data_IF_507723906733
#
_entry.id   IF_507723906733
#
_cell.length_a   1.000
_cell.length_b   1.000
_cell.length_c   1.000
_cell.angle_alpha   90.00
_cell.angle_beta   90.00
_cell.angle_gamma   90.00
#
_symmetry.space_group_name_H-M   'P 1'
#
loop_
_entity.id
_entity.type
_entity.pdbx_description
1 polymer ?
#
# COMPACT_ATOMS: atom_id res chain seq x y z
N UNK A 1 12.93 -24.22 25.04
CA UNK A 1 12.65 -22.41 24.44
C UNK A 1 12.93 -23.56 22.91
N UNK A 2 11.75 -24.27 22.76
CA UNK A 2 11.83 -24.48 21.45
C UNK A 2 11.20 -23.91 19.89
N UNK A 3 10.42 -23.07 20.43
CA UNK A 3 9.39 -22.22 20.04
C UNK A 3 9.75 -21.02 19.02
N UNK A 4 10.91 -20.50 19.42
CA UNK A 4 11.07 -19.23 19.20
C UNK A 4 12.39 -19.63 17.98
N UNK A 5 12.91 -20.64 18.18
CA UNK A 5 13.99 -21.11 16.49
C UNK A 5 13.02 -21.24 15.59
N UNK A 6 11.41 -21.54 15.63
CA UNK A 6 10.83 -21.89 14.32
C UNK A 6 9.71 -20.45 14.05
N UNK A 7 9.98 -19.31 15.17
CA UNK A 7 9.28 -18.32 14.23
C UNK A 7 10.99 -17.07 13.67
N UNK A 8 11.72 -17.82 14.35
CA UNK A 8 12.87 -17.08 13.97
C UNK A 8 14.34 -17.69 13.09
N UNK A 9 14.75 -17.49 11.92
CA UNK A 9 15.48 -17.79 11.37
C UNK A 9 16.79 -17.74 12.28
N UNK A 10 17.89 -19.41 11.75
CA UNK A 10 18.74 -19.43 12.02
C UNK A 10 20.14 -17.86 11.81
N UNK A 11 20.72 -17.70 12.95
CA UNK A 11 21.77 -17.02 12.89
C UNK A 11 22.76 -16.79 11.52
N UNK A 12 22.90 -16.45 10.59
CA UNK A 12 23.58 -16.52 9.21
C UNK A 12 25.17 -15.00 8.89
N UNK A 13 25.29 -14.19 10.19
CA UNK A 13 26.02 -13.33 10.24
C UNK A 13 26.25 -13.28 11.87
N UNK A 14 28.10 -12.87 11.53
CA UNK A 14 27.82 -11.87 13.52
C UNK A 14 26.83 -11.62 13.80
N UNK A 15 26.63 -11.60 14.81
CA UNK A 15 25.85 -10.81 15.98
C UNK A 15 26.76 -9.27 16.31
N UNK A 16 25.85 -8.57 16.44
CA UNK A 16 26.60 -7.47 17.75
C UNK A 16 27.54 -8.30 18.68
N UNK A 17 28.50 -7.73 18.86
CA UNK A 17 29.53 -8.21 20.22
C UNK A 17 29.49 -8.14 21.43
N UNK A 18 28.15 -7.00 21.85
CA UNK A 18 27.94 -6.58 22.82
C UNK A 18 26.29 -7.42 23.36
N UNK A 19 25.49 -7.65 22.51
CA UNK A 19 24.08 -7.86 22.56
C UNK A 19 23.57 -9.37 21.93
N UNK A 20 25.42 -10.03 21.19
CA UNK A 20 24.46 -10.82 20.08
C UNK A 20 23.43 -10.48 18.89
N UNK A 21 22.95 -9.27 18.79
CA UNK A 21 22.00 -9.03 17.65
C UNK A 21 22.03 -8.75 16.40
N UNK A 22 21.07 -8.60 15.75
CA UNK A 22 21.26 -8.10 14.58
C UNK A 22 22.03 -9.27 13.56
N UNK A 23 22.09 -10.94 13.86
CA UNK A 23 22.93 -11.95 13.35
C UNK A 23 22.24 -12.36 12.46
N UNK A 24 20.98 -12.45 11.29
CA UNK A 24 20.89 -12.42 10.78
C UNK A 24 20.69 -11.19 9.49
N UNK A 25 21.09 -11.97 8.08
CA UNK A 25 20.55 -10.89 7.14
C UNK A 25 20.48 -12.11 6.05
N UNK A 26 18.92 -11.17 5.39
CA UNK A 26 18.41 -11.72 3.90
C UNK A 26 18.00 -11.03 3.06
N UNK A 27 17.99 -11.38 1.75
CA UNK A 27 17.24 -10.59 0.93
C UNK A 27 15.49 -11.08 0.37
N UNK A 28 14.88 -9.89 0.94
CA UNK A 28 13.30 -10.80 0.43
C UNK A 28 12.66 -9.77 -0.62
N UNK A 29 12.34 -10.74 -1.59
CA UNK A 29 11.54 -9.93 -2.78
C UNK A 29 10.54 -9.13 -2.58
N UNK A 30 10.65 -8.08 -2.80
CA UNK A 30 9.31 -7.32 -2.83
C UNK A 30 8.76 -6.51 -3.87
N UNK A 31 7.91 -5.38 -3.91
CA UNK A 31 7.50 -4.63 -4.51
C UNK A 31 5.47 -4.86 -4.71
N UNK A 32 5.21 -3.88 -5.59
CA UNK A 32 3.63 -3.68 -5.96
C UNK A 32 3.35 -3.88 -7.53
N UNK A 33 2.08 -4.05 -7.43
CA UNK A 33 1.32 -4.09 -8.71
C UNK A 33 0.23 -3.18 -8.41
N UNK A 34 0.28 -2.52 -9.62
CA UNK A 34 -0.19 -0.69 -10.14
C UNK A 34 -0.91 -1.16 -10.61
N UNK A 35 -2.04 -0.47 -10.88
CA UNK A 35 -3.07 -0.05 -12.38
C UNK A 35 -3.57 1.20 -12.02
N UNK A 36 -3.61 1.91 -13.06
CA UNK A 36 -3.46 3.37 -12.95
C UNK A 36 -4.42 3.83 -14.00
N UNK A 37 -5.66 4.09 -14.37
CA UNK A 37 -6.93 4.77 -15.20
C UNK A 37 -7.02 6.20 -14.96
N UNK A 38 -6.94 6.83 -15.79
CA UNK A 38 -7.04 8.30 -16.00
C UNK A 38 -8.14 9.09 -17.04
N UNK A 39 -9.15 9.41 -16.73
CA UNK A 39 -9.99 10.20 -17.90
C UNK A 39 -10.21 11.52 -17.46
N UNK A 40 -10.37 12.65 -18.43
CA UNK A 40 -10.49 14.06 -18.54
C UNK A 40 -10.92 14.46 -19.68
N UNK A 41 -11.54 15.25 -19.42
CA UNK A 41 -12.22 16.33 -20.62
C UNK A 41 -12.84 17.75 -19.88
N UNK A 42 -12.20 18.64 -21.20
CA UNK A 42 -12.18 20.11 -20.99
C UNK A 42 -13.25 20.06 -22.48
N UNK A 43 -13.95 21.57 -21.75
CA UNK A 43 -14.57 22.05 -22.54
C UNK A 43 -14.33 23.63 -22.43
N UNK A 44 -14.16 24.56 -23.86
CA UNK A 44 -14.79 25.87 -23.90
C UNK A 44 -15.99 26.08 -23.75
N UNK A 45 -16.60 26.66 -22.78
CA UNK A 45 -18.00 26.91 -22.68
C UNK A 45 -18.48 28.31 -23.35
N UNK A 46 -17.61 29.02 -23.48
CA UNK A 46 -17.13 30.50 -24.09
C UNK A 46 -16.29 31.07 -24.02
N UNK A 47 -15.93 32.55 -24.89
CA UNK A 47 -14.83 32.99 -24.84
C UNK A 47 -14.42 33.12 -23.32
N UNK A 48 -14.98 33.36 -22.42
CA UNK A 48 -14.73 33.53 -20.96
C UNK A 48 -14.67 32.68 -20.31
N UNK A 49 -15.59 31.11 -20.78
CA UNK A 49 -15.76 30.50 -19.48
C UNK A 49 -15.01 28.54 -20.32
N UNK A 50 -14.33 28.14 -19.35
CA UNK A 50 -13.74 26.90 -19.11
C UNK A 50 -13.81 25.71 -18.00
N UNK A 51 -14.41 24.98 -18.44
CA UNK A 51 -14.61 24.01 -18.05
C UNK A 51 -13.67 22.65 -17.85
N UNK A 52 -13.85 21.47 -16.77
CA UNK A 52 -12.39 20.35 -17.16
C UNK A 52 -13.39 19.56 -16.37
N UNK A 53 -13.67 18.19 -16.27
CA UNK A 53 -13.86 17.17 -15.66
C UNK A 53 -13.08 16.08 -15.68
N UNK A 54 -12.19 15.61 -14.65
CA UNK A 54 -11.70 14.37 -14.52
C UNK A 54 -12.21 13.09 -13.43
N UNK A 55 -11.65 11.82 -13.91
CA UNK A 55 -11.68 10.64 -12.77
C UNK A 55 -10.71 10.32 -12.85
N UNK A 56 -9.90 9.52 -11.46
CA UNK A 56 -8.86 8.60 -11.76
C UNK A 56 -9.28 7.69 -10.92
N UNK A 57 -8.98 6.33 -11.55
CA UNK A 57 -8.98 5.06 -11.05
C UNK A 57 -7.79 4.56 -10.32
N UNK A 58 -7.52 4.12 -9.34
CA UNK A 58 -5.91 3.30 -8.59
C UNK A 58 -6.38 2.49 -8.01
N UNK A 59 -5.67 1.13 -8.47
CA UNK A 59 -5.41 -0.11 -7.52
C UNK A 59 -4.04 -0.35 -7.51
N UNK A 60 -4.02 -0.29 -5.91
CA UNK A 60 -2.77 -0.61 -5.73
C UNK A 60 -2.56 -2.07 -5.31
N UNK A 61 -1.44 -2.63 -5.16
CA UNK A 61 -1.57 -4.43 -4.58
C UNK A 61 -0.14 -4.02 -4.14
N UNK A 62 0.28 -3.92 -2.58
CA UNK A 62 1.59 -4.40 -1.79
C UNK A 62 1.67 -5.83 -2.10
N UNK A 63 3.18 -6.23 -2.67
CA UNK A 63 3.32 -7.68 -2.55
C UNK A 63 4.21 -8.15 -1.00
N UNK A 64 3.77 -9.18 -0.46
CA UNK A 64 4.13 -9.37 0.74
C UNK A 64 5.88 -9.66 0.91
N UNK A 65 6.66 -9.00 2.01
CA UNK A 65 7.90 -9.77 2.18
C UNK A 65 8.11 -10.28 3.36
N UNK A 66 8.87 -11.81 3.16
CA UNK A 66 9.10 -12.91 3.48
C UNK A 66 10.69 -12.96 3.45
N UNK A 67 11.45 -12.22 4.33
CA UNK A 67 12.85 -12.59 4.55
C UNK A 67 12.97 -13.85 5.18
N UNK A 68 12.22 -14.47 5.74
CA UNK A 68 12.35 -15.57 6.74
C UNK A 68 12.11 -17.53 6.00
N UNK A 69 11.63 -16.59 4.81
CA UNK A 69 10.73 -17.57 4.16
C UNK A 69 9.78 -18.76 4.80
N UNK A 70 9.16 -18.04 6.05
CA UNK A 70 8.30 -19.16 6.49
C UNK A 70 7.12 -18.08 7.49
N UNK A 71 6.60 -17.27 6.35
CA UNK A 71 5.55 -15.90 7.04
C UNK A 71 5.38 -15.80 8.52
N UNK A 72 6.39 -15.80 9.07
CA UNK A 72 6.64 -15.36 10.44
C UNK A 72 7.57 -14.00 10.35
N UNK A 73 7.47 -13.10 9.40
CA UNK A 73 8.41 -12.05 10.00
C UNK A 73 7.56 -11.17 10.63
N UNK A 74 7.62 -10.69 11.86
CA UNK A 74 6.93 -9.56 12.35
C UNK A 74 6.78 -8.50 11.68
N UNK A 75 8.27 -8.16 10.74
CA UNK A 75 8.50 -6.63 10.02
C UNK A 75 7.89 -6.65 8.48
N UNK A 76 6.73 -8.00 8.44
CA UNK A 76 6.08 -7.69 7.14
C UNK A 76 4.76 -6.86 7.20
N UNK A 77 4.35 -6.53 6.34
CA UNK A 77 3.57 -5.50 6.26
C UNK A 77 1.97 -6.52 5.32
N UNK A 78 2.24 -7.53 5.04
CA UNK A 78 1.05 -8.66 4.63
C UNK A 78 0.70 -8.51 3.25
N UNK A 79 -0.08 -8.74 2.05
CA UNK A 79 -0.64 -7.92 1.50
C UNK A 79 -1.47 -7.00 1.35
N UNK A 80 -0.98 -5.62 1.16
CA UNK A 80 -1.97 -4.32 1.49
C UNK A 80 -2.92 -4.13 -0.28
N UNK A 81 -3.83 -3.62 0.00
CA UNK A 81 -4.70 -3.46 -1.15
C UNK A 81 -5.26 -2.26 -1.03
N UNK A 82 -4.98 -1.18 -2.34
CA UNK A 82 -6.10 0.72 -2.28
C UNK A 82 -6.27 0.12 -3.49
N UNK A 83 -7.69 0.84 -3.21
CA UNK A 83 -8.38 1.49 -4.70
C UNK A 83 -9.01 2.54 -4.80
N UNK A 84 -7.87 3.24 -4.85
CA UNK A 84 -8.36 5.01 -5.08
C UNK A 84 -9.25 5.26 -6.16
N UNK A 85 -10.06 6.09 -5.51
CA UNK A 85 -10.94 6.70 -6.58
C UNK A 85 -11.58 8.42 -6.22
N UNK A 86 -10.75 8.97 -7.56
CA UNK A 86 -10.83 10.51 -7.23
C UNK A 86 -11.83 11.03 -8.09
N UNK A 87 -11.95 11.92 -8.11
CA UNK A 87 -13.30 12.80 -9.39
C UNK A 87 -12.85 14.21 -8.83
N UNK A 88 -12.47 15.25 -9.70
CA UNK A 88 -12.57 16.87 -9.91
C UNK A 88 -13.09 17.61 -11.07
N UNK A 89 -14.47 18.15 -10.64
CA UNK A 89 -14.72 19.56 -11.62
C UNK A 89 -14.58 20.94 -11.28
N UNK A 90 -13.86 21.38 -12.67
CA UNK A 90 -13.41 22.42 -12.12
C UNK A 90 -14.08 23.72 -13.24
N UNK A 91 -14.57 25.06 -12.75
CA UNK A 91 -14.86 26.09 -13.72
C UNK A 91 -13.84 27.31 -13.73
N UNK A 92 -13.55 28.00 -14.88
CA UNK A 92 -12.40 28.74 -14.70
C UNK A 92 -13.33 30.34 -15.44
N UNK A 93 -13.54 30.95 -15.11
CA UNK A 93 -14.44 32.14 -15.18
C UNK A 93 -13.81 33.65 -15.52
N UNK A 94 -13.62 34.08 -16.14
CA UNK A 94 -13.46 35.74 -16.96
C UNK A 94 -14.98 36.52 -17.45
N UNK A 95 -14.68 37.10 -15.33
CA UNK A 95 -15.49 38.47 -14.98
C UNK A 95 -15.13 39.62 -16.10
N UNK A 96 -14.15 39.77 -16.18
CA UNK A 96 -13.42 41.37 -16.68
C UNK A 96 -12.34 40.92 -17.39
N UNK A 97 -11.85 41.77 -18.04
CA UNK A 97 -10.37 40.98 -19.01
C UNK A 97 -8.84 40.64 -17.95
N UNK A 98 -9.48 41.82 -16.67
CA UNK A 98 -8.37 41.36 -15.36
C UNK A 98 -9.10 40.97 -14.05
N UNK A 99 -10.02 39.98 -14.12
CA UNK A 99 -10.56 39.46 -12.79
C UNK A 99 -10.90 37.91 -13.77
N UNK A 100 -10.28 36.83 -12.64
CA UNK A 100 -10.81 35.55 -13.26
C UNK A 100 -11.37 35.26 -11.78
N UNK A 101 -11.98 34.15 -11.90
CA UNK A 101 -12.03 33.04 -10.86
C UNK A 101 -12.37 32.12 -11.30
N UNK A 102 -11.99 31.29 -9.97
CA UNK A 102 -11.52 29.70 -10.41
C UNK A 102 -12.39 28.70 -9.41
N UNK A 103 -13.32 27.92 -9.59
CA UNK A 103 -13.97 27.20 -8.39
C UNK A 103 -13.50 26.08 -8.88
N UNK A 104 -13.02 25.17 -7.62
CA UNK A 104 -12.91 23.46 -7.86
C UNK A 104 -13.30 22.84 -6.82
N UNK A 105 -14.12 21.38 -7.33
CA UNK A 105 -15.07 21.10 -6.11
C UNK A 105 -14.48 19.11 -6.70
N UNK A 106 -13.68 18.50 -5.62
CA UNK A 106 -13.27 17.58 -5.68
C UNK A 106 -13.64 16.67 -4.59
N UNK A 107 -13.82 15.18 -4.84
CA UNK A 107 -14.44 14.15 -4.29
C UNK A 107 -12.83 13.00 -4.46
N UNK A 108 -12.14 12.42 -3.22
CA UNK A 108 -11.63 11.14 -3.21
C UNK A 108 -12.05 10.30 -2.15
N UNK A 109 -12.07 9.33 -2.27
CA UNK A 109 -12.08 7.89 -1.59
C UNK A 109 -10.89 6.63 -1.56
N UNK A 110 -10.67 6.40 -1.06
CA UNK A 110 -9.41 5.74 -0.32
C UNK A 110 -9.99 4.54 0.37
N UNK A 111 -10.11 3.29 -0.04
CA UNK A 111 -10.18 2.19 0.71
C UNK A 111 -8.82 1.60 0.83
N UNK A 112 -8.74 1.33 2.03
CA UNK A 112 -7.28 0.63 2.50
C UNK A 112 -7.77 -0.85 3.03
N UNK A 113 -7.14 -1.49 2.69
CA UNK A 113 -7.00 -2.65 3.53
C UNK A 113 -5.85 -3.44 3.40
N UNK A 114 -5.63 -4.47 4.90
CA UNK A 114 -4.38 -5.25 4.80
C UNK A 114 -4.89 -6.12 5.34
N UNK A 115 -4.26 -7.76 4.83
CA UNK A 115 -4.41 -8.93 5.25
C UNK A 115 -2.64 -9.25 6.59
N UNK A 116 -3.19 -9.48 7.73
CA UNK A 116 -2.07 -10.13 8.48
C UNK A 116 -1.09 -11.22 7.58
N UNK A 117 0.17 -11.01 7.86
CA UNK A 117 1.37 -11.84 6.99
C UNK A 117 0.95 -13.31 7.50
N UNK A 118 0.58 -13.62 8.93
CA UNK A 118 0.60 -15.08 9.53
C UNK A 118 -1.18 -15.58 9.29
N UNK A 119 -1.67 -14.79 8.63
CA UNK A 119 -3.29 -15.25 8.75
C UNK A 119 -3.04 -16.41 7.75
N UNK A 120 -3.54 -17.88 8.49
CA UNK A 120 -3.77 -18.61 8.13
C UNK A 120 -2.04 -19.46 7.87
N UNK A 121 -1.34 -19.18 9.02
CA UNK A 121 -0.41 -20.18 9.53
C UNK A 121 -0.45 -20.74 10.38
N UNK A 122 -0.32 -22.21 9.80
CA UNK A 122 -0.24 -23.89 10.63
C UNK A 122 0.36 -23.09 12.11
N UNK A 123 0.19 -23.16 13.24
CA UNK A 123 0.10 -22.98 14.66
C UNK A 123 1.24 -24.09 15.04
N UNK A 124 0.54 -25.56 14.20
CA UNK A 124 1.31 -26.71 15.04
C UNK A 124 2.81 -26.64 14.24
N UNK A 125 3.09 -25.81 13.57
CA UNK A 125 4.37 -25.87 12.99
C UNK A 125 5.33 -25.17 13.84
N UNK A 126 4.47 -24.43 15.48
CA UNK A 126 5.21 -23.81 16.22
C UNK A 126 5.64 -24.95 17.53
N UNK A 127 4.89 -26.51 17.34
CA UNK A 127 4.63 -27.19 18.06
C UNK A 127 2.92 -26.48 19.62
N UNK A 128 2.53 -26.22 18.65
CA UNK A 128 0.79 -25.89 19.32
C UNK A 128 0.28 -26.67 19.23
N UNK A 129 -0.73 -26.88 20.08
CA UNK A 129 -1.84 -28.27 19.78
C UNK A 129 -2.50 -27.84 18.26
N UNK A 130 -3.23 -29.05 17.58
CA UNK A 130 -3.98 -28.75 16.66
C UNK A 130 -5.46 -27.67 16.77
N UNK A 131 -5.69 -27.78 18.12
CA UNK A 131 -6.90 -27.37 18.23
C UNK A 131 -6.64 -25.61 17.95
N UNK A 132 -5.99 -25.04 18.33
CA UNK A 132 -5.60 -23.63 18.24
C UNK A 132 -5.24 -23.11 16.77
N UNK A 133 -5.78 -23.97 15.98
CA UNK A 133 -5.31 -23.72 14.18
C UNK A 133 -6.89 -23.35 13.42
#
# INVERSE_FOLDING_TARGET
MKFLNRLFPLPNIPGNTLTGANNYSANASVGGDNDQYNFRIDQNVSDKQRMFGRVTFWNAKTLPKDPYRNNTYAGSEGPEYFNTKQAVIADTYLFTPNIIGDLRIAWLRFPYGREPEMLGYDVTQLGLPAYMN
#
